data_IF_193352489890
#
_entry.id   IF_193352489890
#
_cell.length_a   1.000
_cell.length_b   1.000
_cell.length_c   1.000
_cell.angle_alpha   90.00
_cell.angle_beta   90.00
_cell.angle_gamma   90.00
#
_symmetry.space_group_name_H-M   'P 1'
#
loop_
_entity.id
_entity.type
_entity.pdbx_description
1 polymer ?
#
# COMPACT_ATOMS: atom_id res chain seq x y z
N UNK A 1 -6.54 11.73 26.19
CA UNK A 1 -5.84 10.98 24.54
C UNK A 1 -4.53 11.76 25.11
N UNK A 2 -3.36 11.24 25.70
CA UNK A 2 -2.02 11.61 25.56
C UNK A 2 -0.98 12.06 24.34
N UNK A 3 -1.73 11.48 23.34
CA UNK A 3 -0.96 11.58 21.75
C UNK A 3 -2.18 11.68 21.35
N UNK A 4 -2.11 12.69 20.49
CA UNK A 4 -2.86 13.70 19.33
C UNK A 4 -2.36 12.84 18.11
N UNK A 5 -3.37 12.04 17.44
CA UNK A 5 -2.74 11.32 15.99
C UNK A 5 -3.96 12.08 14.96
N UNK A 6 -3.06 12.50 13.75
CA UNK A 6 -4.27 12.78 12.66
C UNK A 6 -4.18 11.85 11.56
N UNK A 7 -5.41 11.60 10.91
CA UNK A 7 -5.30 10.72 9.92
C UNK A 7 -5.21 10.97 8.34
N UNK A 8 -4.53 11.22 7.67
CA UNK A 8 -4.54 11.36 6.15
C UNK A 8 -4.86 9.94 5.11
N UNK A 9 -5.48 10.19 4.07
CA UNK A 9 -6.10 9.10 3.33
C UNK A 9 -6.16 10.43 1.82
N UNK A 10 -4.78 9.27 1.52
CA UNK A 10 -4.74 9.64 0.01
C UNK A 10 -6.01 8.60 -0.90
N UNK A 11 -6.41 9.16 -2.30
CA UNK A 11 -7.45 8.89 -3.19
C UNK A 11 -7.81 9.55 -4.60
N UNK A 12 -8.46 8.58 -5.35
CA UNK A 12 -9.04 8.78 -6.80
C UNK A 12 -9.91 7.91 -7.17
N UNK A 13 -10.71 7.77 -7.62
CA UNK A 13 -12.04 7.47 -7.79
C UNK A 13 -12.16 6.12 -6.88
N UNK A 14 -12.35 6.66 -5.55
CA UNK A 14 -12.63 5.77 -3.98
C UNK A 14 -14.05 5.96 -3.73
N UNK A 15 -14.97 6.05 -4.65
CA UNK A 15 -16.69 6.58 -3.74
C UNK A 15 -17.06 5.53 -3.27
N UNK A 16 -17.00 3.98 -3.69
CA UNK A 16 -17.48 2.75 -3.20
C UNK A 16 -17.03 2.51 -1.69
N UNK A 17 -15.90 3.29 -1.66
CA UNK A 17 -15.06 2.57 0.10
C UNK A 17 -14.53 3.73 0.75
N UNK A 18 -14.94 4.46 0.11
CA UNK A 18 -14.46 5.80 1.01
C UNK A 18 -15.34 6.38 2.58
N UNK A 19 -16.78 5.57 2.22
CA UNK A 19 -17.34 5.82 3.33
C UNK A 19 -16.63 5.14 4.52
N UNK A 20 -16.50 3.80 4.08
CA UNK A 20 -15.76 3.03 5.18
C UNK A 20 -14.95 2.73 5.40
N UNK A 21 -13.96 3.30 5.00
CA UNK A 21 -12.63 4.20 5.34
C UNK A 21 -12.72 5.30 6.31
N UNK A 22 -13.60 6.69 6.04
CA UNK A 22 -14.17 7.29 7.15
C UNK A 22 -14.37 7.05 8.48
N UNK A 23 -15.64 6.02 8.12
CA UNK A 23 -16.48 5.44 9.23
C UNK A 23 -15.20 4.68 10.47
N UNK A 24 -14.36 4.12 9.78
CA UNK A 24 -13.25 3.40 10.63
C UNK A 24 -12.29 4.11 11.47
N UNK A 25 -12.42 5.39 10.79
CA UNK A 25 -11.66 6.24 11.62
C UNK A 25 -12.41 7.89 12.33
N UNK A 26 -13.38 7.82 12.40
CA UNK A 26 -14.63 8.57 13.14
C UNK A 26 -13.84 9.03 14.46
N UNK A 27 -13.15 8.54 15.30
CA UNK A 27 -12.69 8.61 16.72
C UNK A 27 -11.68 9.64 16.49
N UNK A 28 -10.98 10.08 15.34
CA UNK A 28 -10.13 11.34 14.46
C UNK A 28 -10.31 12.43 14.68
N UNK A 29 -9.91 13.42 15.61
CA UNK A 29 -10.26 15.35 15.15
C UNK A 29 -9.48 15.63 14.25
N UNK A 30 -8.59 14.85 13.47
CA UNK A 30 -8.00 15.87 12.23
C UNK A 30 -7.89 14.93 11.43
N UNK A 31 -8.73 14.77 10.09
CA UNK A 31 -8.94 13.80 8.90
C UNK A 31 -8.79 15.06 8.08
N UNK A 32 -7.69 14.32 6.90
CA UNK A 32 -7.74 14.58 5.77
C UNK A 32 -7.43 13.89 4.83
N UNK A 33 -8.19 14.29 3.50
CA UNK A 33 -8.07 13.14 2.40
C UNK A 33 -6.82 14.17 1.12
N UNK A 34 -6.26 13.47 0.82
CA UNK A 34 -5.59 14.48 -0.61
C UNK A 34 -5.96 13.80 -1.94
N UNK A 35 -6.97 14.02 -2.57
CA UNK A 35 -7.40 13.95 -3.66
C UNK A 35 -6.98 14.23 -4.93
N UNK A 36 -6.54 13.15 -5.74
CA UNK A 36 -5.83 12.95 -6.49
C UNK A 36 -6.42 12.90 -8.07
N UNK A 37 -7.61 14.14 -8.15
CA UNK A 37 -8.48 14.06 -9.15
C UNK A 37 -10.04 13.10 -9.82
N UNK A 38 -10.30 12.67 -8.45
CA UNK A 38 -11.62 12.00 -8.68
C UNK A 38 -12.68 12.66 -9.57
N UNK A 39 -13.31 11.87 -10.06
CA UNK A 39 -14.65 11.92 -11.06
C UNK A 39 -15.92 11.42 -10.94
N UNK A 40 -15.95 10.31 -9.65
CA UNK A 40 -16.55 9.54 -9.82
C UNK A 40 -17.74 9.89 -9.03
N UNK A 41 -17.46 10.82 -8.46
CA UNK A 41 -18.45 11.49 -6.75
C UNK A 41 -17.81 11.35 -5.32
N UNK A 42 -16.39 10.75 -5.64
CA UNK A 42 -15.92 10.40 -4.36
C UNK A 42 -15.56 11.79 -3.39
N UNK A 43 -15.12 12.75 -3.75
CA UNK A 43 -15.34 13.86 -2.83
C UNK A 43 -16.25 14.88 -2.84
N UNK A 44 -17.20 14.36 -3.10
CA UNK A 44 -18.33 14.91 -2.50
C UNK A 44 -19.28 13.96 -1.62
N UNK A 45 -19.12 12.63 -1.86
CA UNK A 45 -19.36 11.53 -0.77
C UNK A 45 -18.32 11.86 0.50
N UNK A 46 -17.27 12.02 0.35
CA UNK A 46 -16.42 12.72 1.46
C UNK A 46 -17.06 14.12 2.42
N UNK A 47 -17.11 15.16 0.87
CA UNK A 47 -17.49 15.85 2.27
C UNK A 47 -18.66 15.81 2.50
N UNK A 48 -19.57 15.38 2.23
CA UNK A 48 -20.84 15.08 3.00
C UNK A 48 -20.88 14.04 4.05
N UNK A 49 -19.51 13.80 4.38
CA UNK A 49 -19.92 12.37 5.28
C UNK A 49 -19.73 13.49 6.86
N UNK A 50 -20.13 12.70 7.86
CA UNK A 50 -20.06 12.94 9.50
C UNK A 50 -19.02 14.10 10.22
N UNK A 51 -17.86 12.95 9.26
CA UNK A 51 -16.54 13.37 10.14
C UNK A 51 -16.14 14.63 9.46
N UNK A 52 -16.78 15.22 8.78
CA UNK A 52 -15.90 16.34 7.80
C UNK A 52 -14.98 16.39 7.93
N UNK A 53 -14.49 15.78 6.87
CA UNK A 53 -12.76 15.88 6.87
C UNK A 53 -12.26 16.61 6.21
N UNK A 54 -10.99 17.69 6.16
CA UNK A 54 -9.92 18.50 4.85
C UNK A 54 -10.30 17.96 4.18
N UNK A 55 -10.64 18.20 2.61
CA UNK A 55 -10.23 17.89 1.39
C UNK A 55 -9.47 18.61 0.52
N UNK A 56 -8.18 18.23 0.07
CA UNK A 56 -7.30 19.14 -0.28
C UNK A 56 -7.30 18.49 -2.06
N UNK A 57 -7.22 18.98 -2.63
CA UNK A 57 -6.75 18.70 -4.47
C UNK A 57 -5.63 18.92 -4.76
N UNK A 58 -4.82 17.89 -4.69
CA UNK A 58 -3.65 17.64 -5.57
C UNK A 58 -3.53 16.86 -6.61
N UNK A 59 -2.72 17.11 -7.72
CA UNK A 59 -2.44 16.84 -8.72
C UNK A 59 -1.37 15.00 -8.29
N UNK A 60 -1.83 14.01 -8.99
CA UNK A 60 -0.67 12.27 -8.34
C UNK A 60 0.52 13.06 -8.65
N UNK A 61 0.97 13.06 -7.76
CA UNK A 61 2.18 12.86 -7.65
C UNK A 61 3.22 12.15 -7.80
N UNK A 62 2.90 10.69 -7.82
CA UNK A 62 3.37 9.52 -7.38
C UNK A 62 3.52 8.93 -5.95
N UNK A 63 2.99 7.49 -5.67
CA UNK A 63 2.82 7.13 -4.54
C UNK A 63 3.71 7.79 -2.75
N UNK A 64 5.07 7.85 -3.50
CA UNK A 64 5.50 8.13 -2.39
C UNK A 64 5.32 9.73 -1.92
N UNK A 65 5.28 10.52 -2.91
CA UNK A 65 5.21 12.20 -2.84
C UNK A 65 3.67 13.03 -2.52
N UNK A 66 2.88 12.06 -2.81
CA UNK A 66 1.35 11.64 -2.47
C UNK A 66 1.20 11.36 -0.42
N UNK A 67 1.90 10.70 -0.50
CA UNK A 67 1.65 10.77 0.82
C UNK A 67 2.38 11.36 1.44
N UNK A 68 4.14 11.69 1.25
CA UNK A 68 4.77 12.80 1.77
C UNK A 68 3.97 14.09 2.19
N UNK A 69 2.95 14.49 0.83
CA UNK A 69 2.65 15.47 0.19
C UNK A 69 1.61 15.46 1.57
N UNK A 70 0.52 14.27 2.23
CA UNK A 70 -0.94 14.14 2.55
C UNK A 70 -0.42 14.16 4.12
N UNK A 71 0.97 13.63 4.74
CA UNK A 71 1.18 13.82 5.75
C UNK A 71 1.47 14.89 6.22
N UNK A 72 2.44 15.97 5.53
CA UNK A 72 2.91 17.26 5.95
C UNK A 72 1.46 18.46 5.99
N UNK A 73 0.14 17.79 5.40
CA UNK A 73 -1.12 18.32 5.77
C UNK A 73 -1.63 18.55 7.41
N UNK A 74 -1.03 17.47 7.98
CA UNK A 74 -1.61 16.72 9.10
C UNK A 74 -0.98 17.63 10.48
N UNK A 75 -2.13 17.98 10.96
CA UNK A 75 -2.03 19.23 12.24
C UNK A 75 -0.86 18.52 13.48
N UNK A 76 -1.14 17.47 13.30
CA UNK A 76 -0.44 16.86 14.08
C UNK A 76 0.73 15.85 14.12
N UNK A 77 1.90 15.14 15.14
CA UNK A 77 2.96 14.74 14.38
C UNK A 77 2.89 13.45 14.38
N UNK A 78 1.92 12.93 14.62
CA UNK A 78 1.73 11.69 14.74
C UNK A 78 0.78 11.16 13.64
N UNK A 79 0.81 10.67 12.28
CA UNK A 79 -0.06 10.29 11.15
C UNK A 79 -0.45 9.20 10.80
N UNK A 80 -1.72 8.80 11.05
CA UNK A 80 -2.44 7.63 10.44
C UNK A 80 -2.38 7.68 9.19
N UNK A 81 -1.13 7.30 8.46
CA UNK A 81 -1.61 7.02 6.87
C UNK A 81 -2.52 5.95 5.93
N UNK A 82 -3.24 6.24 5.64
CA UNK A 82 -4.07 5.03 5.43
C UNK A 82 -4.08 4.99 3.39
N UNK A 83 -4.65 4.39 2.82
CA UNK A 83 -4.98 4.45 1.54
C UNK A 83 -6.55 4.49 1.66
N UNK A 84 -7.59 5.22 0.77
CA UNK A 84 -8.96 4.94 0.59
C UNK A 84 -9.79 3.75 0.91
N UNK A 85 -8.96 2.83 0.53
CA UNK A 85 -9.62 1.28 0.51
C UNK A 85 -9.18 0.31 2.08
N UNK A 86 -8.82 1.11 2.68
CA UNK A 86 -7.99 0.07 4.23
C UNK A 86 -8.97 1.13 5.47
N UNK A 87 -9.24 0.56 6.14
CA UNK A 87 -10.05 0.54 7.39
C UNK A 87 -8.88 0.64 8.74
N UNK A 88 -8.92 1.24 9.41
CA UNK A 88 -8.78 0.80 10.97
C UNK A 88 -10.11 -0.22 11.61
N UNK A 89 -9.01 -0.72 12.16
CA UNK A 89 -9.92 -2.26 13.23
C UNK A 89 -10.39 -1.49 14.33
N UNK A 90 -11.29 -2.24 14.85
CA UNK A 90 -11.49 -1.22 16.30
C UNK A 90 -10.71 -1.52 17.33
N UNK A 91 -9.59 -2.62 17.16
CA UNK A 91 -8.95 -3.28 17.80
C UNK A 91 -7.39 -2.22 17.78
N UNK A 92 -7.10 -1.73 16.51
CA UNK A 92 -6.50 -1.38 16.09
C UNK A 92 -6.55 0.41 16.76
N UNK A 93 -7.82 0.85 16.51
CA UNK A 93 -8.22 2.61 17.04
C UNK A 93 -8.11 2.22 18.49
N UNK A 94 -8.48 1.25 19.49
CA UNK A 94 -7.98 1.00 20.81
C UNK A 94 -6.58 1.52 21.17
N UNK A 95 -5.85 0.47 20.15
CA UNK A 95 -4.35 0.57 20.82
C UNK A 95 -3.88 1.94 20.68
N UNK A 96 -4.55 2.41 19.20
CA UNK A 96 -3.85 3.83 18.67
C UNK A 96 -3.68 4.91 19.90
N UNK A 97 -5.31 4.57 20.72
CA UNK A 97 -5.96 5.83 21.67
C UNK A 97 -5.27 5.63 23.08
N UNK A 98 -4.55 4.58 23.30
CA UNK A 98 -3.90 3.99 24.12
C UNK A 98 -2.53 4.74 24.63
N UNK A 99 -1.69 5.27 22.87
CA UNK A 99 -0.51 5.32 22.64
C UNK A 99 -0.21 6.57 24.10
N UNK A 100 0.44 6.55 25.02
CA UNK A 100 1.27 7.89 25.71
C UNK A 100 2.41 8.35 24.77
N UNK A 101 2.69 9.37 25.58
CA UNK A 101 4.01 10.18 24.88
C UNK A 101 5.21 9.70 25.70
N UNK A 102 4.83 9.06 26.83
CA UNK A 102 5.80 8.58 27.44
C UNK A 102 6.36 7.25 26.69
N UNK A 103 5.30 6.51 26.52
CA UNK A 103 5.47 5.07 26.08
C UNK A 103 6.02 5.10 24.62
N UNK A 104 6.08 5.84 23.47
CA UNK A 104 6.31 6.12 22.57
C UNK A 104 7.92 7.11 22.21
N UNK A 105 8.23 7.67 22.97
CA UNK A 105 9.28 8.67 23.37
C UNK A 105 10.25 8.45 21.98
N UNK A 106 10.88 6.95 21.83
CA UNK A 106 12.23 6.86 20.91
C UNK A 106 10.82 6.27 19.92
N UNK A 107 10.06 5.84 19.77
CA UNK A 107 9.29 5.20 18.52
C UNK A 107 9.15 6.62 17.27
N UNK A 108 9.54 6.09 15.77
CA UNK A 108 8.98 6.40 15.14
C UNK A 108 7.84 6.68 14.14
N UNK A 109 7.69 4.87 14.37
CA UNK A 109 6.86 4.30 13.27
C UNK A 109 6.52 2.94 14.00
N UNK A 110 5.21 2.94 13.54
CA UNK A 110 4.80 1.63 14.16
C UNK A 110 4.23 0.56 12.58
N UNK A 111 4.68 -0.93 12.57
CA UNK A 111 4.72 -1.51 12.16
C UNK A 111 3.40 -2.46 12.38
N UNK A 112 1.89 -2.77 11.41
CA UNK A 112 1.03 -2.64 11.85
C UNK A 112 0.47 -3.98 11.19
N UNK A 113 -0.01 -5.18 11.11
CA UNK A 113 -1.02 -6.26 10.52
C UNK A 113 -1.82 -5.87 9.75
N UNK A 114 -1.74 -6.09 8.11
CA UNK A 114 -2.92 -5.69 7.28
C UNK A 114 -3.65 -6.94 6.94
N UNK A 115 -4.70 -7.49 7.09
CA UNK A 115 -5.93 -8.46 6.76
C UNK A 115 -6.26 -7.98 5.21
N UNK A 116 -6.23 -8.79 4.15
CA UNK A 116 -6.52 -8.16 2.37
C UNK A 116 -7.81 -9.23 2.63
N UNK A 117 -8.43 -8.76 2.09
CA UNK A 117 -9.72 -8.97 1.42
C UNK A 117 -10.12 -8.96 -0.32
N UNK A 118 -10.67 -9.78 -0.76
CA UNK A 118 -11.32 -9.20 -2.09
C UNK A 118 -12.80 -9.90 -2.12
N UNK A 119 -13.77 -8.71 -2.60
CA UNK A 119 -15.15 -8.88 -2.35
C UNK A 119 -15.75 -9.31 -1.00
N UNK A 120 -14.74 -8.63 0.50
CA UNK A 120 -15.17 -9.07 1.61
C UNK A 120 -14.77 -10.64 2.45
N UNK A 121 -14.17 -11.05 0.80
CA UNK A 121 -13.59 -12.53 1.26
C UNK A 121 -12.35 -12.59 1.72
N UNK A 122 -11.80 -12.93 2.89
CA UNK A 122 -10.41 -12.98 3.51
C UNK A 122 -9.40 -13.65 2.47
N UNK A 123 -8.08 -13.07 2.23
CA UNK A 123 -7.41 -13.59 1.38
C UNK A 123 -6.30 -14.20 2.34
N UNK A 124 -6.17 -15.66 2.65
CA UNK A 124 -4.96 -16.00 3.93
C UNK A 124 -3.62 -15.67 3.20
N UNK A 125 -3.45 -16.11 2.06
CA UNK A 125 -2.25 -16.20 1.66
C UNK A 125 -1.38 -14.68 1.53
N UNK A 126 -2.15 -13.99 1.12
CA UNK A 126 -1.57 -12.17 1.34
C UNK A 126 -2.02 -11.97 2.69
N UNK A 127 -2.46 -12.44 4.04
CA UNK A 127 -2.40 -11.95 5.31
C UNK A 127 -1.30 -13.01 6.18
N UNK A 128 -1.50 -12.16 7.67
CA UNK A 128 -0.96 -11.09 7.66
C UNK A 128 -0.13 -10.20 6.44
N UNK A 129 -0.30 -8.83 5.92
CA UNK A 129 0.96 -8.40 5.18
C UNK A 129 1.20 -6.87 6.11
N UNK A 130 2.50 -7.04 6.43
CA UNK A 130 2.82 -5.61 7.60
C UNK A 130 3.20 -4.47 6.94
N UNK A 131 2.54 -3.42 7.27
CA UNK A 131 2.41 -2.06 6.44
C UNK A 131 2.60 -0.71 7.73
N UNK A 132 3.82 0.05 7.26
CA UNK A 132 4.25 1.13 8.03
C UNK A 132 2.52 2.19 8.16
N UNK A 133 2.11 2.56 8.57
CA UNK A 133 1.02 3.11 8.95
C UNK A 133 0.94 4.21 9.63
N UNK A 134 1.36 4.42 11.00
CA UNK A 134 1.01 4.84 12.01
C UNK A 134 2.89 5.29 12.13
N UNK A 135 3.13 6.54 11.73
CA UNK A 135 3.98 7.01 11.51
C UNK A 135 4.13 8.32 12.35
N UNK A 136 5.63 8.78 12.80
CA UNK A 136 6.03 10.54 13.43
C UNK A 136 6.74 11.25 12.39
N UNK A 137 6.28 12.67 11.79
CA UNK A 137 6.66 12.71 10.67
C UNK A 137 7.87 13.44 10.75
N UNK A 138 8.47 14.40 12.17
CA UNK A 138 10.06 14.62 12.48
C UNK A 138 10.84 13.18 12.77
N UNK A 139 10.23 12.57 12.97
CA UNK A 139 11.20 10.87 13.63
C UNK A 139 11.49 9.69 12.59
N UNK A 140 11.12 10.17 11.00
CA UNK A 140 11.13 9.46 10.27
C UNK A 140 11.82 10.05 8.64
N UNK A 141 12.67 9.34 7.88
CA UNK A 141 12.74 9.39 6.84
C UNK A 141 11.63 8.70 5.52
N UNK A 142 11.52 9.46 4.35
CA UNK A 142 11.30 8.92 3.24
C UNK A 142 12.22 8.62 2.49
N UNK A 143 12.89 6.95 2.03
CA UNK A 143 14.06 6.94 1.15
C UNK A 143 13.78 6.31 0.04
N UNK A 144 14.61 6.73 -1.26
CA UNK A 144 14.44 6.21 -2.18
C UNK A 144 12.82 6.76 -3.10
N UNK A 145 13.07 7.09 -4.33
CA UNK A 145 12.00 7.11 -5.32
C UNK A 145 11.10 5.94 -6.01
N UNK A 146 11.21 5.20 -5.27
CA UNK A 146 11.02 3.81 -5.68
C UNK A 146 9.55 3.42 -5.31
N UNK A 147 8.82 2.58 -5.51
CA UNK A 147 7.70 1.75 -5.35
C UNK A 147 7.77 0.10 -4.95
N UNK A 148 7.83 0.01 -3.82
CA UNK A 148 6.98 0.68 -3.00
C UNK A 148 8.02 1.73 -1.98
N UNK A 149 8.00 2.85 -1.32
CA UNK A 149 8.74 3.83 -1.02
C UNK A 149 9.26 3.11 0.53
N UNK A 150 10.54 3.17 0.72
CA UNK A 150 10.72 2.79 1.99
C UNK A 150 10.95 4.02 2.93
N UNK A 151 10.27 3.77 4.14
CA UNK A 151 10.03 4.54 5.59
C UNK A 151 11.20 3.83 6.40
N UNK A 152 11.86 4.45 6.79
CA UNK A 152 13.55 4.31 7.63
C UNK A 152 13.29 5.32 8.86
N UNK A 153 13.76 4.83 9.88
CA UNK A 153 13.35 5.89 11.44
C UNK A 153 14.62 6.81 11.65
N UNK A 154 14.84 7.84 11.99
CA UNK A 154 15.99 7.99 12.09
C UNK A 154 16.85 8.24 12.97
N UNK A 155 18.29 8.30 13.02
CA UNK A 155 18.83 7.93 14.60
C UNK A 155 18.47 7.87 15.63
N UNK A 156 18.51 6.92 16.47
CA UNK A 156 18.32 7.23 18.19
C UNK A 156 16.75 6.81 17.96
N UNK A 157 16.03 6.59 16.69
CA UNK A 157 14.43 5.85 16.90
C UNK A 157 14.10 4.62 16.15
N UNK A 158 13.43 3.82 17.08
CA UNK A 158 12.71 2.68 16.24
C UNK A 158 11.51 2.37 15.74
N UNK A 159 11.33 1.20 15.18
CA UNK A 159 10.07 1.02 14.37
C UNK A 159 9.29 -0.03 15.62
N UNK A 160 8.25 -0.12 15.95
CA UNK A 160 7.74 -0.84 16.72
C UNK A 160 6.60 -1.24 15.91
N UNK A 161 5.91 -1.89 17.09
CA UNK A 161 4.65 -3.25 16.34
C UNK A 161 3.10 -2.78 16.97
N UNK A 162 2.37 -2.63 16.31
CA UNK A 162 0.80 -3.02 16.53
C UNK A 162 0.16 -4.46 16.36
N UNK A 163 -0.96 -4.59 17.02
CA UNK A 163 -1.37 -6.02 17.12
C UNK A 163 -3.06 -6.09 16.42
N UNK A 164 -3.61 -4.94 16.23
CA UNK A 164 -4.76 -4.59 15.69
C UNK A 164 -4.40 -4.34 14.38
N UNK A 165 -5.20 -4.82 13.83
CA UNK A 165 -4.89 -5.18 12.29
C UNK A 165 -5.48 -3.54 11.27
N UNK A 166 -5.25 -3.84 10.43
CA UNK A 166 -5.69 -2.60 9.02
C UNK A 166 -6.25 -4.08 8.41
N UNK A 167 -7.49 -3.27 8.01
CA UNK A 167 -8.34 -4.30 6.98
C UNK A 167 -8.34 -3.86 5.86
N UNK A 168 -8.18 -4.14 4.44
CA UNK A 168 -8.37 -4.06 3.41
C UNK A 168 -8.62 -4.63 2.19
N UNK A 169 -9.96 -4.26 2.04
CA UNK A 169 -10.87 -4.98 1.10
C UNK A 169 -11.12 -4.27 -0.66
N UNK A 170 -10.13 -4.57 -1.28
CA UNK A 170 -10.10 -4.51 -2.40
C UNK A 170 -11.45 -5.05 -2.76
N UNK A 171 -12.49 -3.97 -3.85
CA UNK A 171 -13.21 -4.56 -4.38
C UNK A 171 -14.36 -5.35 -3.35
N UNK A 172 -15.57 -4.22 -3.21
CA UNK A 172 -16.73 -4.33 -2.48
C UNK A 172 -17.96 -4.95 -3.70
N UNK A 173 -17.35 -4.72 -5.19
CA UNK A 173 -18.32 -5.69 -5.90
C UNK A 173 -17.41 -6.32 -6.79
N UNK A 174 -17.07 -7.91 -6.52
CA UNK A 174 -16.82 -8.76 -7.88
C UNK A 174 -17.33 -8.75 -8.93
N UNK A 175 -16.47 -7.92 -10.08
CA UNK A 175 -16.87 -8.62 -11.06
C UNK A 175 -16.05 -10.00 -11.80
N UNK A 176 -15.98 -10.39 -12.59
CA UNK A 176 -15.29 -11.06 -13.55
C UNK A 176 -14.36 -10.11 -14.33
N UNK A 177 -14.49 -9.11 -14.52
CA UNK A 177 -13.43 -8.11 -15.08
C UNK A 177 -12.59 -7.97 -14.07
N UNK A 178 -12.24 -8.19 -12.67
CA UNK A 178 -11.91 -6.98 -11.92
C UNK A 178 -10.58 -8.60 -11.63
N UNK A 179 -10.94 -9.74 -12.16
CA UNK A 179 -9.72 -10.49 -11.81
C UNK A 179 -8.73 -10.00 -13.31
N UNK A 180 -9.24 -9.91 -14.80
CA UNK A 180 -8.59 -9.24 -15.73
C UNK A 180 -7.86 -7.67 -15.69
N UNK A 181 -7.35 -7.53 -14.81
CA UNK A 181 -7.26 -5.91 -13.83
C UNK A 181 -5.58 -6.16 -15.01
N UNK A 182 -5.66 -6.36 -16.12
CA UNK A 182 -4.56 -6.55 -16.75
C UNK A 182 -3.83 -4.94 -17.00
N UNK A 183 -4.30 -3.70 -17.50
CA UNK A 183 -3.53 -2.90 -17.34
C UNK A 183 -2.84 -2.12 -16.08
N UNK A 184 -3.39 -2.41 -14.89
CA UNK A 184 -3.15 -1.89 -13.28
C UNK A 184 -2.11 -3.03 -12.66
N UNK A 185 -2.28 -4.49 -13.70
CA UNK A 185 -1.02 -5.48 -13.22
C UNK A 185 0.34 -5.23 -13.90
N UNK A 186 0.00 -4.58 -15.32
CA UNK A 186 1.09 -4.37 -16.31
C UNK A 186 2.00 -3.59 -15.50
N UNK A 187 0.92 -1.83 -15.24
CA UNK A 187 1.63 -0.83 -14.77
C UNK A 187 2.36 -1.18 -13.61
N UNK A 188 1.75 -1.34 -12.50
CA UNK A 188 2.64 -2.26 -11.40
C UNK A 188 3.79 -2.92 -11.33
N UNK A 189 3.66 -3.54 -12.52
CA UNK A 189 4.65 -4.63 -12.64
C UNK A 189 5.80 -3.68 -13.50
N UNK A 190 5.65 -2.54 -13.92
CA UNK A 190 6.40 -1.59 -14.48
C UNK A 190 7.20 -0.68 -13.40
N UNK A 191 6.33 -0.68 -12.43
CA UNK A 191 6.66 0.36 -11.50
C UNK A 191 7.96 -0.69 -10.85
N UNK A 192 7.23 -1.97 -10.10
CA UNK A 192 8.48 -2.72 -9.46
C UNK A 192 9.53 -2.95 -10.46
N UNK A 193 9.33 -2.93 -11.58
CA UNK A 193 10.48 -3.25 -12.95
C UNK A 193 11.72 -2.45 -13.05
N UNK A 194 11.21 -1.30 -12.36
CA UNK A 194 11.98 0.11 -12.82
C UNK A 194 12.52 0.12 -11.20
N UNK A 195 11.74 0.10 -10.58
CA UNK A 195 12.29 0.07 -8.49
C UNK A 195 13.48 -0.84 -8.30
N UNK A 196 13.48 -2.14 -9.38
CA UNK A 196 14.39 -3.03 -9.16
C UNK A 196 15.91 -2.95 -10.38
N UNK A 197 15.56 -2.48 -11.17
CA UNK A 197 16.75 -1.78 -12.31
C UNK A 197 17.35 -0.52 -11.46
N UNK A 198 17.00 -0.08 -10.98
CA UNK A 198 17.46 1.58 -10.19
C UNK A 198 18.25 1.03 -8.77
N UNK A 199 17.94 0.16 -8.48
CA UNK A 199 18.67 -0.69 -7.45
C UNK A 199 19.82 -1.56 -8.12
N UNK A 200 19.85 -1.70 -9.56
CA UNK A 200 21.54 -1.77 -10.01
C UNK A 200 21.02 -3.73 -10.28
N UNK A 201 19.80 -4.11 -9.29
CA UNK A 201 19.39 -5.81 -10.09
C UNK A 201 19.37 -5.78 -11.05
N UNK A 202 19.29 -6.78 -11.78
CA UNK A 202 19.25 -7.86 -13.24
C UNK A 202 18.42 -8.81 -13.15
N UNK A 203 17.58 -9.03 -14.44
CA UNK A 203 16.79 -10.21 -14.72
C UNK A 203 17.85 -11.06 -15.03
N UNK A 204 17.81 -12.48 -14.99
CA UNK A 204 18.15 -13.29 -16.07
C UNK A 204 17.07 -14.35 -16.34
N UNK A 205 17.55 -15.34 -16.99
CA UNK A 205 16.37 -16.79 -17.46
C UNK A 205 16.22 -17.34 -16.49
N UNK A 206 16.88 -17.92 -15.51
CA UNK A 206 16.30 -18.82 -14.01
C UNK A 206 15.66 -17.88 -13.15
N UNK A 207 15.53 -16.52 -13.81
CA UNK A 207 14.57 -15.55 -12.04
C UNK A 207 13.15 -15.62 -13.13
N UNK A 208 13.21 -16.18 -14.63
CA UNK A 208 11.53 -15.65 -15.49
C UNK A 208 11.16 -17.01 -14.98
N UNK A 209 12.16 -18.33 -15.21
CA UNK A 209 11.68 -19.39 -14.97
C UNK A 209 11.01 -19.78 -12.86
N UNK A 210 12.36 -19.77 -12.14
CA UNK A 210 12.72 -20.33 -10.56
C UNK A 210 11.70 -18.88 -10.04
N UNK A 211 11.84 -17.78 -10.39
CA UNK A 211 11.00 -17.20 -9.19
C UNK A 211 8.94 -16.98 -9.36
N UNK A 212 8.71 -16.96 -10.29
CA UNK A 212 7.22 -17.69 -10.25
C UNK A 212 6.86 -18.87 -9.97
N UNK A 213 7.54 -20.00 -10.05
CA UNK A 213 7.28 -21.03 -9.36
C UNK A 213 7.42 -21.36 -8.00
N UNK A 214 8.27 -20.60 -7.53
CA UNK A 214 8.87 -20.54 -6.20
C UNK A 214 7.57 -19.64 -5.19
N UNK A 215 6.82 -18.51 -6.20
CA UNK A 215 6.02 -17.43 -5.25
C UNK A 215 4.81 -18.30 -5.44
N UNK A 216 4.11 -19.17 -6.32
CA UNK A 216 3.29 -20.27 -6.28
C UNK A 216 3.40 -20.80 -4.76
N UNK A 217 4.27 -22.43 -5.18
CA UNK A 217 4.73 -22.68 -4.11
C UNK A 217 4.69 -21.67 -2.80
N UNK A 218 5.13 -20.70 -2.64
CA UNK A 218 5.20 -20.00 -1.33
C UNK A 218 4.10 -19.39 -0.45
N UNK A 219 2.99 -19.18 -1.96
CA UNK A 219 1.69 -18.65 -1.66
C UNK A 219 0.55 -19.64 -1.54
N UNK A 220 0.17 -20.53 -2.45
CA UNK A 220 -0.74 -21.80 -2.08
C UNK A 220 -0.05 -22.65 -1.25
N UNK A 221 1.37 -22.93 -1.39
CA UNK A 221 1.43 -24.47 0.17
C UNK A 221 2.07 -23.21 1.52
N UNK A 222 2.87 -22.89 1.44
CA UNK A 222 4.15 -21.91 2.59
C UNK A 222 2.48 -21.22 3.40
N UNK A 223 1.97 -19.93 2.34
CA UNK A 223 1.02 -19.35 3.25
C UNK A 223 -0.34 -19.98 3.15
N UNK A 224 -0.60 -21.61 3.01
CA UNK A 224 -2.08 -22.08 2.92
C UNK A 224 -2.91 -21.77 2.30
N UNK A 225 -2.74 -20.97 0.83
CA UNK A 225 -3.79 -20.87 0.04
C UNK A 225 -4.52 -22.06 -0.27
N UNK A 226 -3.88 -23.11 -0.23
CA UNK A 226 -4.43 -24.44 -0.46
C UNK A 226 -6.01 -24.65 0.48
N UNK A 227 -5.68 -24.20 1.73
CA UNK A 227 -7.27 -24.52 2.84
C UNK A 227 -7.35 -23.42 2.32
N UNK A 228 -8.08 -22.42 1.11
CA UNK A 228 -9.36 -21.78 0.68
C UNK A 228 -9.43 -22.30 -0.48
N UNK A 229 -9.08 -23.78 -1.22
CA UNK A 229 -9.64 -24.42 -2.13
C UNK A 229 -9.30 -23.86 -3.02
N UNK A 230 -10.76 -23.34 -4.57
CA UNK A 230 -10.31 -22.64 -5.95
C UNK A 230 -9.80 -21.39 -5.32
N UNK A 231 -10.96 -20.72 -4.79
CA UNK A 231 -10.22 -19.30 -4.19
C UNK A 231 -8.81 -18.92 -4.08
N UNK A 232 -7.67 -19.73 -3.12
CA UNK A 232 -6.95 -19.60 -2.82
C UNK A 232 -6.47 -19.91 -3.98
N UNK A 233 -6.22 -21.15 -4.85
CA UNK A 233 -5.54 -21.56 -5.96
C UNK A 233 -5.66 -20.02 -7.26
N UNK A 234 -6.43 -19.49 -7.12
CA UNK A 234 -6.55 -18.49 -8.03
C UNK A 234 -5.78 -17.30 -7.74
N UNK A 235 -5.71 -16.85 -6.49
CA UNK A 235 -4.80 -15.54 -5.98
C UNK A 235 -3.69 -16.12 -6.04
N UNK A 236 -3.26 -17.69 -5.13
CA UNK A 236 -1.75 -17.79 -5.93
C UNK A 236 -1.30 -17.57 -7.33
N UNK A 237 -2.06 -17.83 -8.13
CA UNK A 237 -1.63 -17.74 -9.99
C UNK A 237 -2.27 -16.17 -10.36
N UNK A 238 -2.76 -15.48 -9.69
CA UNK A 238 -2.46 -14.20 -9.95
C UNK A 238 -1.35 -13.49 -9.27
N UNK A 239 -1.10 -13.72 -8.44
CA UNK A 239 0.28 -13.43 -7.65
C UNK A 239 1.52 -13.97 -7.76
N UNK A 240 1.44 -15.00 -8.86
CA UNK A 240 2.44 -15.72 -9.66
C UNK A 240 2.68 -14.80 -11.43
N UNK A 241 1.67 -14.62 -11.76
CA UNK A 241 1.43 -13.86 -12.98
C UNK A 241 2.15 -12.42 -12.87
N UNK A 242 1.72 -11.82 -11.30
CA UNK A 242 2.61 -10.49 -11.46
C UNK A 242 3.93 -10.31 -11.44
N UNK A 243 4.70 -11.57 -10.59
CA UNK A 243 5.45 -11.80 -10.80
C UNK A 243 6.31 -12.03 -12.04
N UNK A 244 5.68 -12.68 -12.80
CA UNK A 244 6.27 -13.15 -13.97
C UNK A 244 6.28 -12.06 -14.91
N UNK A 245 5.09 -10.89 -14.95
CA UNK A 245 5.34 -9.61 -15.67
C UNK A 245 6.49 -8.43 -15.16
N UNK A 246 7.05 -8.62 -13.90
CA UNK A 246 7.61 -7.77 -13.63
C UNK A 246 9.05 -8.12 -14.00
N UNK A 247 9.37 -9.62 -13.80
CA UNK A 247 10.90 -10.01 -14.33
C UNK A 247 10.88 -10.12 -15.95
N UNK A 248 9.63 -10.12 -16.95
CA UNK A 248 9.72 -10.03 -18.18
C UNK A 248 9.84 -8.75 -18.54
N UNK A 249 9.57 -7.69 -17.42
CA UNK A 249 9.71 -6.33 -18.25
C UNK A 249 10.97 -5.86 -18.15
N UNK A 250 11.27 -6.50 -16.66
CA UNK A 250 12.83 -6.04 -16.14
C UNK A 250 13.74 -6.24 -17.02
N UNK A 251 13.87 -7.61 -17.47
CA UNK A 251 14.54 -8.61 -18.57
C UNK A 251 14.70 -7.86 -20.22
N UNK A 252 13.49 -7.28 -20.36
CA UNK A 252 13.03 -6.89 -21.58
C UNK A 252 13.91 -5.60 -21.73
N UNK A 253 14.05 -5.05 -20.83
CA UNK A 253 14.59 -3.28 -20.56
C UNK A 253 16.10 -3.45 -20.49
N UNK A 254 16.80 -4.61 -19.88
CA UNK A 254 18.11 -4.58 -20.50
C UNK A 254 18.30 -5.54 -21.45
N UNK A 255 17.91 -6.32 -22.14
CA UNK A 255 18.05 -6.50 -23.61
C UNK A 255 18.17 -5.14 -24.64
N UNK A 256 16.95 -4.57 -24.51
CA UNK A 256 16.66 -2.97 -25.53
C UNK A 256 17.77 -2.14 -24.78
N UNK A 257 18.54 -1.86 -24.01
CA UNK A 257 19.68 -1.27 -23.57
C UNK A 257 20.95 -1.63 -23.82
N UNK A 258 21.09 -2.78 -23.91
CA UNK A 258 22.03 -3.76 -24.65
C UNK A 258 22.17 -3.69 -25.73
N UNK A 259 21.01 -3.76 -26.74
CA UNK A 259 21.16 -3.55 -28.33
C UNK A 259 21.20 -2.44 -28.91
N UNK A 260 20.65 -1.30 -28.14
CA UNK A 260 21.32 0.57 -28.22
C UNK A 260 22.36 1.10 -28.08
N UNK A 261 22.93 -0.16 -27.28
CA UNK A 261 24.77 0.41 -26.85
C UNK A 261 25.54 -0.74 -27.96
N UNK A 262 25.23 -1.32 -28.34
CA UNK A 262 25.72 -2.36 -29.61
C UNK A 262 25.43 -2.03 -30.95
N UNK A 263 24.53 -1.05 -30.94
CA UNK A 263 24.16 -0.11 -32.44
C UNK A 263 25.30 0.98 -32.86
N UNK A 264 26.41 0.73 -33.76
CA UNK A 264 27.54 1.19 -34.27
C UNK A 264 26.56 3.01 -34.80
N UNK A 265 27.26 4.08 -33.76
CA UNK A 265 26.89 5.29 -34.41
C UNK A 265 27.66 5.49 -35.50
N UNK A 266 26.32 5.34 -37.00
CA UNK A 266 27.05 5.48 -38.29
C UNK A 266 27.26 7.17 -38.30
#
# INVERSE_FOLDING_TARGET
>A
MDCQVSVCIICCNEKQVITTCLNSVAWCGDIIIVDSGSTDGTVETAAAHATQPRIIRQQWLGYAAQRDFAIKQCRNDWVLALDADEECSPELAEQISALSEASIVDVAMFSIPRRNYIARRYVRCWSPDYQTRLLHKNRMAIVGNFVPEKRVALPGFRTAELTGPLLHNRLTDFKPSDFNDGPRMQEHAELLAQGLAGKGQKANWLNLIFRPALTFLKYYILRGGFLQGRFGLVIAYKTTIGVMLKYSVLYGKQQFEQASNNTPTE
#
